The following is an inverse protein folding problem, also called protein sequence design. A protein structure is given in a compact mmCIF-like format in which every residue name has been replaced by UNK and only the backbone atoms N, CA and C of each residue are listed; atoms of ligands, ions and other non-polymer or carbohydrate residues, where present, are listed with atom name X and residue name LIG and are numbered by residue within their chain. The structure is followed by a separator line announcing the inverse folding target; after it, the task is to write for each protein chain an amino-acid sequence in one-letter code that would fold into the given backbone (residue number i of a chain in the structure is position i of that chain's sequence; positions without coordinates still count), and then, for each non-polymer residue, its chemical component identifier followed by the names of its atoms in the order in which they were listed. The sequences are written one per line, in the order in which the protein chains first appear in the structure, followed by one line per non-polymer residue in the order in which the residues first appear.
data_IF_840742437745
#
_entry.id   IF_840742437745
#
_cell.length_a   1.000
_cell.length_b   1.000
_cell.length_c   1.000
_cell.angle_alpha   90.00
_cell.angle_beta   90.00
_cell.angle_gamma   90.00
#
_symmetry.space_group_name_H-M   'P 1'
#
loop_
_entity.id
_entity.type
_entity.pdbx_description
1 polymer ?
#
# COMPACT_ATOMS: atom_id res chain seq x y z
N UNK A 1 13.87 -1.81 -15.89
CA UNK A 1 14.79 -3.32 -15.79
C UNK A 1 14.53 -1.99 -13.61
N UNK A 2 13.57 -2.66 -13.17
CA UNK A 2 13.71 -1.67 -11.71
C UNK A 2 14.86 -1.96 -11.03
N UNK A 3 15.07 -0.96 -10.51
CA UNK A 3 16.86 -1.01 -9.84
C UNK A 3 16.50 -1.31 -8.47
N UNK A 4 17.60 -1.75 -7.95
CA UNK A 4 17.91 -2.55 -6.58
C UNK A 4 17.12 -1.53 -5.37
N UNK A 5 17.45 -0.10 -5.50
CA UNK A 5 17.11 1.05 -4.77
C UNK A 5 15.38 1.27 -4.98
N UNK A 6 14.96 0.99 -6.05
CA UNK A 6 13.47 1.14 -6.38
C UNK A 6 13.12 0.32 -5.51
N UNK A 7 13.21 -0.93 -5.50
CA UNK A 7 13.04 -1.92 -4.27
C UNK A 7 12.78 -1.39 -3.49
N UNK A 8 13.87 -1.18 -2.59
CA UNK A 8 13.67 -0.14 -1.28
C UNK A 8 13.00 0.67 -1.12
N UNK A 9 12.74 1.56 -1.51
CA UNK A 9 11.46 2.46 -1.56
C UNK A 9 10.26 1.69 -1.26
N UNK A 10 9.94 0.92 -2.07
CA UNK A 10 8.75 0.34 -2.67
C UNK A 10 8.33 -0.65 -0.85
N UNK A 11 9.29 -1.29 -0.56
CA UNK A 11 9.89 -2.53 0.09
C UNK A 11 9.83 -1.78 1.81
N UNK A 12 10.04 -0.72 1.94
CA UNK A 12 10.31 0.40 2.88
C UNK A 12 8.52 1.07 3.12
N UNK A 13 7.61 1.21 2.03
CA UNK A 13 6.31 1.84 2.43
C UNK A 13 5.69 0.04 2.87
N UNK A 14 5.39 -0.67 2.35
CA UNK A 14 4.93 -1.64 2.25
C UNK A 14 5.04 -2.11 3.70
N UNK A 15 5.82 -2.36 3.69
CA UNK A 15 6.75 -2.97 5.47
C UNK A 15 6.54 -1.75 6.67
N UNK A 16 6.64 -0.81 6.39
CA UNK A 16 5.55 0.67 7.30
C UNK A 16 3.72 0.10 7.46
N UNK A 17 3.42 0.08 6.49
CA UNK A 17 2.09 -0.11 6.19
C UNK A 17 1.73 -1.69 7.12
N UNK A 18 2.42 -2.82 6.82
CA UNK A 18 1.82 -3.83 7.02
C UNK A 18 1.76 -3.97 8.58
N UNK A 19 2.86 -3.53 9.46
CA UNK A 19 2.83 -3.43 11.03
C UNK A 19 1.21 -3.07 11.20
N UNK A 20 0.31 -2.54 10.98
CA UNK A 20 -1.26 -1.63 10.77
C UNK A 20 -2.07 -2.67 10.86
N UNK A 21 -1.84 -4.09 9.90
CA UNK A 21 -2.50 -5.05 9.48
C UNK A 21 -3.11 -6.30 10.34
N UNK A 22 -4.43 -6.40 10.68
CA UNK A 22 -4.56 -7.62 11.64
C UNK A 22 -5.48 -8.54 10.16
N UNK A 23 -4.94 -9.80 9.99
CA UNK A 23 -5.60 -10.39 8.92
C UNK A 23 -6.78 -11.13 9.70
N UNK A 24 -6.97 -10.89 10.75
CA UNK A 24 -8.49 -11.44 11.72
C UNK A 24 -9.39 -10.63 11.29
N UNK A 25 -9.10 -9.54 10.57
CA UNK A 25 -10.36 -8.65 10.67
C UNK A 25 -10.86 -8.86 9.38
N UNK A 26 -10.34 -9.42 8.47
CA UNK A 26 -10.41 -10.20 6.91
C UNK A 26 -10.94 -11.37 6.74
N UNK A 27 -11.72 -11.73 8.03
CA UNK A 27 -12.07 -13.12 8.19
C UNK A 27 -11.68 -14.29 8.05
N UNK A 28 -11.69 -15.74 8.49
CA UNK A 28 -11.29 -16.96 8.66
C UNK A 28 -10.27 -17.22 7.52
N UNK A 29 -10.98 -16.89 6.13
CA UNK A 29 -9.88 -17.46 4.65
C UNK A 29 -8.90 -16.56 4.98
N UNK A 30 -8.78 -14.79 5.05
CA UNK A 30 -7.58 -14.14 5.14
C UNK A 30 -6.48 -14.85 5.53
N UNK A 31 -6.30 -15.74 6.49
CA UNK A 31 -5.29 -16.32 7.15
C UNK A 31 -4.46 -16.68 6.26
N UNK A 32 -4.93 -16.97 5.43
CA UNK A 32 -4.26 -18.12 4.39
C UNK A 32 -3.67 -17.27 3.56
N UNK A 33 -3.77 -16.79 3.17
CA UNK A 33 -3.37 -15.29 2.51
C UNK A 33 -1.43 -15.32 2.68
N UNK A 34 -0.65 -15.87 1.75
CA UNK A 34 0.99 -15.80 2.19
C UNK A 34 1.26 -14.22 2.37
N UNK A 35 2.17 -14.17 2.97
CA UNK A 35 3.01 -12.95 3.03
C UNK A 35 3.28 -12.44 1.64
N UNK A 36 3.78 -12.92 0.94
CA UNK A 36 4.12 -12.30 -0.65
C UNK A 36 2.82 -11.52 -1.57
N UNK A 37 1.58 -12.29 -1.16
CA UNK A 37 0.18 -11.72 -2.01
C UNK A 37 -0.41 -10.33 -0.72
N UNK A 38 -0.47 -11.29 0.45
CA UNK A 38 -0.33 -9.18 1.08
C UNK A 38 0.02 -8.46 0.98
N UNK A 39 1.82 -8.54 0.83
CA UNK A 39 2.80 -7.36 0.39
C UNK A 39 2.06 -6.73 -0.82
N UNK A 40 1.82 -7.20 -1.59
CA UNK A 40 1.33 -6.77 -3.12
C UNK A 40 -0.22 -6.16 -3.07
N UNK A 41 -0.90 -6.47 -2.12
CA UNK A 41 -2.39 -6.01 -1.99
C UNK A 41 -2.11 -4.67 -0.92
N UNK A 42 -0.81 -4.79 0.05
CA UNK A 42 -0.68 -3.46 0.51
C UNK A 42 -0.43 -2.53 -0.72
N UNK A 43 0.69 -2.46 -1.53
CA UNK A 43 1.19 -2.60 -2.42
C UNK A 43 0.50 -1.38 -3.27
N UNK A 44 -0.84 -2.16 -3.88
CA UNK A 44 -1.67 -2.09 -4.36
C UNK A 44 -2.45 -1.02 -3.99
N UNK A 45 -2.82 -1.00 -2.95
CA UNK A 45 -4.02 -0.23 -1.88
C UNK A 45 -3.44 1.21 -1.89
N UNK A 46 -1.78 1.26 -1.08
CA UNK A 46 -0.87 2.50 -1.56
C UNK A 46 -1.07 3.11 -2.54
N UNK A 47 -0.82 2.34 -3.49
CA UNK A 47 -0.44 3.46 -5.27
C UNK A 47 -1.84 4.03 -5.46
N UNK A 48 -2.53 2.96 -5.59
CA UNK A 48 -3.94 3.90 -6.03
C UNK A 48 -4.25 5.07 -5.42
N UNK A 49 -4.33 5.37 -4.40
CA UNK A 49 -4.86 5.66 -3.24
C UNK A 49 -3.72 7.21 -3.34
N UNK A 50 -2.68 6.88 -3.98
CA UNK A 50 -1.42 7.67 -3.99
C UNK A 50 -1.68 8.59 -5.35
N UNK A 51 -1.68 7.80 -6.48
CA UNK A 51 -2.46 8.13 -7.94
C UNK A 51 -3.64 8.89 -8.15
N UNK A 52 -4.49 8.97 -6.98
CA UNK A 52 -5.34 9.63 -6.92
C UNK A 52 -6.84 8.71 -7.42
N UNK A 53 -6.86 7.37 -7.82
CA UNK A 53 -7.79 6.37 -8.04
C UNK A 53 -9.35 6.74 -7.03
N UNK A 54 -10.25 6.74 -7.42
CA UNK A 54 -11.62 6.68 -6.92
C UNK A 54 -11.82 5.49 -6.20
N UNK A 55 -12.14 5.28 -4.38
CA UNK A 55 -12.70 4.46 -3.87
C UNK A 55 -13.27 3.29 -4.30
N UNK A 56 -13.98 3.46 -5.30
CA UNK A 56 -14.89 2.36 -5.90
C UNK A 56 -13.88 1.72 -6.86
N UNK A 57 -12.74 1.80 -7.90
CA UNK A 57 -12.08 1.37 -8.25
C UNK A 57 -11.25 0.87 -7.84
N UNK A 58 -10.63 1.37 -6.77
CA UNK A 58 -9.55 0.12 -5.86
C UNK A 58 -10.41 -1.05 -5.28
N UNK A 59 -11.41 -0.67 -4.44
CA UNK A 59 -12.36 -1.63 -4.17
C UNK A 59 -12.90 -2.46 -5.11
N UNK A 60 -13.44 -2.21 -6.07
CA UNK A 60 -13.47 -3.38 -7.45
C UNK A 60 -12.54 -4.47 -7.79
N UNK A 61 -10.67 -3.63 -8.30
CA UNK A 61 -9.98 -4.32 -8.13
C UNK A 61 -9.51 -4.96 -7.25
N UNK A 62 -9.66 -4.08 -6.16
CA UNK A 62 -8.88 -5.83 -5.08
C UNK A 62 -10.03 -6.64 -5.15
N UNK A 63 -11.52 -6.88 -5.47
CA UNK A 63 -12.21 -7.84 -5.17
C UNK A 63 -11.24 -8.62 -6.21
N UNK A 64 -11.37 -8.52 -7.21
CA UNK A 64 -10.90 -8.81 -8.52
C UNK A 64 -9.98 -9.54 -8.23
N UNK A 65 -8.94 -8.94 -8.05
CA UNK A 65 -7.19 -9.76 -7.52
C UNK A 65 -7.66 -10.69 -6.10
N UNK A 66 -8.62 -10.66 -5.10
CA UNK A 66 -8.92 -11.72 -4.46
C UNK A 66 -9.52 -12.84 -4.58
N UNK A 67 -10.70 -12.85 -5.63
CA UNK A 67 -11.55 -13.50 -6.14
C UNK A 67 -10.63 -14.57 -7.45
N UNK A 68 -9.55 -14.00 -8.13
CA UNK A 68 -8.76 -14.48 -8.90
C UNK A 68 -7.67 -15.76 -8.24
N UNK A 69 -7.38 -15.32 -6.81
CA UNK A 69 -6.40 -16.01 -6.08
C UNK A 69 -6.83 -16.95 -5.39
N UNK A 70 -8.82 -16.98 -5.58
CA UNK A 70 -9.86 -18.54 -5.31
C UNK A 70 -9.87 -17.72 -3.60
N UNK A 71 -10.03 -16.16 -3.18
CA UNK A 71 -10.26 -16.02 -2.23
C UNK A 71 -11.46 -15.13 -2.13
N UNK A 72 -12.77 -15.68 -2.06
CA UNK A 72 -13.86 -14.68 -2.19
C UNK A 72 -14.18 -14.09 -0.84
N UNK A 73 -14.58 -12.34 -0.35
CA UNK A 73 -15.02 -11.65 0.17
C UNK A 73 -15.77 -11.06 -0.36
N UNK A 74 -17.05 -10.51 0.32
CA UNK A 74 -18.18 -9.95 -0.12
C UNK A 74 -17.49 -8.46 -0.03
N UNK A 75 -18.33 -7.82 -1.18
CA UNK A 75 -17.81 -6.63 -2.10
C UNK A 75 -18.19 -5.58 -0.13
N UNK A 76 -19.47 -5.56 -0.06
CA UNK A 76 -19.17 -4.80 1.16
C UNK A 76 -18.14 -4.69 2.51
N UNK A 77 -17.39 -5.82 2.34
CA UNK A 77 -16.36 -5.86 3.49
C UNK A 77 -14.76 -5.09 2.69
N UNK A 78 -14.66 -5.40 1.43
CA UNK A 78 -13.39 -4.88 0.30
C UNK A 78 -13.55 -3.17 0.66
N UNK A 79 -15.25 -3.01 0.66
CA UNK A 79 -15.23 -1.46 0.98
C UNK A 79 -15.07 -0.79 1.89
N UNK A 80 -15.02 -1.90 2.91
CA UNK A 80 -14.95 -0.96 4.43
C UNK A 80 -13.16 -1.35 4.31
N UNK A 81 -12.90 -2.32 4.19
CA UNK A 81 -11.18 -2.49 4.06
C UNK A 81 -10.65 -1.12 3.64
N UNK A 82 -10.68 -0.81 2.41
CA UNK A 82 -10.14 0.31 1.24
C UNK A 82 -10.52 1.68 2.47
N UNK A 83 -11.92 1.60 2.79
CA UNK A 83 -12.03 2.77 3.73
C UNK A 83 -11.39 2.82 4.96
N UNK A 84 -11.00 1.99 6.00
CA UNK A 84 -10.12 1.87 6.51
C UNK A 84 -8.25 2.23 6.69
N UNK A 85 -7.77 1.52 5.48
CA UNK A 85 -6.61 1.59 4.48
C UNK A 85 -6.63 2.94 4.17
N UNK A 86 -7.24 4.05 3.83
CA UNK A 86 -7.26 5.22 3.49
C UNK A 86 -6.95 6.61 4.47
N UNK A 87 -7.52 5.64 5.84
CA UNK A 87 -6.81 6.77 6.83
C UNK A 87 -5.68 6.06 7.64
N UNK A 88 -5.82 4.77 7.82
CA UNK A 88 -4.59 4.12 8.40
C UNK A 88 -3.35 3.99 7.89
N UNK A 89 -3.37 4.16 6.39
CA UNK A 89 -2.61 4.09 5.45
C UNK A 89 -1.76 5.23 5.03
N UNK A 90 -2.27 6.24 5.92
CA UNK A 90 -2.30 7.69 5.45
C UNK A 90 -0.75 8.49 5.23
N UNK A 91 0.12 8.15 6.36
CA UNK A 91 1.95 7.84 6.01
C UNK A 91 2.09 7.70 4.38
N UNK A 92 1.94 6.50 4.37
CA UNK A 92 2.36 5.05 3.16
C UNK A 92 2.08 5.85 1.88
N UNK A 93 0.61 6.60 2.30
CA UNK A 93 0.14 6.87 0.73
C UNK A 93 0.62 8.19 0.66
N UNK A 94 0.91 8.77 1.22
CA UNK A 94 1.69 10.37 1.15
C UNK A 94 3.42 9.92 0.88
N UNK A 95 3.89 9.01 1.55
CA UNK A 95 5.41 8.44 1.08
C UNK A 95 5.59 8.20 0.03
N UNK A 96 4.53 7.16 -0.75
CA UNK A 96 4.36 6.84 -2.26
C UNK A 96 3.99 8.09 -3.05
N UNK A 97 2.77 8.32 -2.83
CA UNK A 97 2.98 10.33 -3.49
C UNK A 97 4.32 10.86 -3.56
N UNK A 98 4.90 11.10 -2.86
CA UNK A 98 6.03 12.18 -2.90
C UNK A 98 7.31 11.04 -3.76
N UNK A 99 7.12 9.96 -3.23
CA UNK A 99 7.84 9.03 -4.28
C UNK A 99 7.88 8.94 -6.05
N UNK A 100 6.71 9.11 -6.72
CA UNK A 100 6.39 9.24 -7.47
C UNK A 100 6.38 11.28 -7.97
N UNK A 101 6.15 11.91 -7.19
CA UNK A 101 6.27 13.55 -7.50
C UNK A 101 7.73 13.54 -7.71
N UNK A 102 8.63 13.03 -6.77
CA UNK A 102 10.25 13.43 -6.56
C UNK A 102 11.14 12.54 -8.03
N UNK A 103 10.15 11.72 -8.10
CA UNK A 103 11.14 10.66 -9.38
C UNK A 103 10.86 11.47 -10.71
N UNK A 104 9.70 12.02 -10.69
CA UNK A 104 9.31 12.74 -11.81
C UNK A 104 9.41 13.70 -12.25
N UNK A 105 10.23 14.66 -11.22
CA UNK A 105 11.08 15.72 -10.85
C UNK A 105 12.32 15.57 -10.95
N UNK A 106 12.83 14.30 -11.33
CA UNK A 106 14.12 13.82 -11.99
C UNK A 106 15.05 13.70 -10.45
N UNK A 107 14.85 13.56 -9.44
CA UNK A 107 15.83 13.05 -8.12
C UNK A 107 16.05 11.32 -8.29
N UNK A 108 16.82 11.53 -8.05
CA UNK A 108 17.95 10.03 -7.67
C UNK A 108 16.76 9.12 -6.64
N UNK A 109 16.53 8.07 -6.44
CA UNK A 109 16.51 6.73 -6.11
C UNK A 109 16.77 7.09 -4.54
N UNK A 110 17.96 7.06 -4.20
CA UNK A 110 19.05 7.62 -3.05
C UNK A 110 18.19 8.48 -2.34
N UNK A 111 17.67 9.67 -3.40
CA UNK A 111 17.13 11.35 -2.33
C UNK A 111 16.16 10.67 -1.83
N UNK A 112 14.67 9.67 -2.10
CA UNK A 112 13.79 9.60 -2.53
C UNK A 112 13.79 8.68 -1.33
N UNK A 113 14.49 7.36 -1.36
CA UNK A 113 14.89 6.41 -0.24
C UNK A 113 15.09 7.19 0.84
N UNK A 114 15.91 8.29 0.83
CA UNK A 114 16.66 9.06 2.45
C UNK A 114 14.74 9.49 2.95
N UNK A 115 14.07 10.55 1.76
CA UNK A 115 13.12 11.24 2.16
C UNK A 115 11.74 10.19 2.78
N UNK A 116 11.51 9.50 2.40
CA UNK A 116 10.57 8.26 2.62
C UNK A 116 10.86 7.52 4.03
N UNK A 117 12.35 7.13 4.13
CA UNK A 117 12.65 6.75 5.50
C UNK A 117 12.91 7.21 6.61
N UNK A 118 12.55 8.64 6.32
CA UNK A 118 12.65 9.80 7.14
C UNK A 118 11.34 10.30 8.02
N UNK A 119 10.53 9.98 6.62
CA UNK A 119 8.96 10.63 7.34
C UNK A 119 8.24 9.19 7.57
N UNK A 120 8.82 7.82 7.55
CA UNK A 120 8.15 6.72 7.93
C UNK A 120 9.05 6.11 9.64
N UNK A 121 10.20 6.64 9.47
CA UNK A 121 11.00 6.32 10.78
C UNK A 121 10.66 7.26 12.40
N UNK A 122 10.31 8.50 11.82
CA UNK A 122 10.53 9.59 12.16
C UNK A 122 9.50 10.42 11.90
N UNK A 123 7.95 10.62 12.22
CA UNK A 123 7.17 11.31 11.90
C UNK A 123 6.93 12.71 12.31
N UNK A 124 7.52 13.46 11.97
CA UNK A 124 7.47 15.23 12.44
C UNK A 124 6.05 15.32 12.40
N UNK A 125 5.52 15.63 13.08
CA UNK A 125 4.40 16.21 13.51
C UNK A 125 4.10 18.10 12.87
N UNK A 126 4.18 18.37 11.14
CA UNK A 126 3.75 19.36 11.64
C UNK A 126 2.52 20.31 11.71
#
# INVERSE_FOLDING_TARGET
MHTKTEYLIWDKIVNSAKTRINLSDYGEKATKISSEILDKFILHIIVAFASGEEHCTISTNLHNELHHIGINVHEDVIDKIVSDKHVVFSAEIYAAYLTFSMLEDGHTEQEVLGYVTDLLDTPKIH
#
